data_IF_422098801632
#
_entry.id   IF_422098801632
#
_cell.length_a   1.000
_cell.length_b   1.000
_cell.length_c   1.000
_cell.angle_alpha   90.00
_cell.angle_beta   90.00
_cell.angle_gamma   90.00
#
_symmetry.space_group_name_H-M   'P 1'
#
loop_
_entity.id
_entity.type
_entity.pdbx_description
1 polymer ?
#
# COMPACT_ATOMS: atom_id res chain seq x y z
N UNK A 1 -26.05 7.44 -4.87
CA UNK A 1 -25.91 6.47 -3.90
C UNK A 1 -24.73 7.10 -3.04
N UNK A 2 -24.13 7.86 -1.68
CA UNK A 2 -23.04 8.10 -1.44
C UNK A 2 -22.36 6.87 -0.87
N UNK A 3 -21.51 6.64 -1.59
CA UNK A 3 -19.90 5.36 -0.59
C UNK A 3 -19.45 5.86 0.31
N UNK A 4 -18.56 4.65 1.04
CA UNK A 4 -18.17 5.27 2.43
C UNK A 4 -17.00 4.44 2.28
N UNK A 5 -15.83 4.86 1.89
CA UNK A 5 -14.72 4.99 1.90
C UNK A 5 -13.51 4.41 2.94
N UNK A 6 -12.80 3.57 3.46
CA UNK A 6 -11.18 3.39 4.46
C UNK A 6 -10.30 3.29 3.26
N UNK A 7 -9.54 4.27 3.83
CA UNK A 7 -8.08 4.31 2.69
C UNK A 7 -7.00 4.27 4.03
N UNK A 8 -5.93 2.56 3.93
CA UNK A 8 -4.49 2.85 4.54
C UNK A 8 -3.80 2.77 3.82
N UNK A 9 -2.32 3.47 4.36
CA UNK A 9 -1.07 3.41 3.35
C UNK A 9 -0.46 3.09 4.84
N UNK A 10 0.93 2.52 3.80
CA UNK A 10 2.06 1.98 5.10
C UNK A 10 2.44 1.69 6.11
N UNK A 11 1.73 0.41 6.14
CA UNK A 11 1.37 -0.51 7.28
C UNK A 11 2.68 -1.03 8.04
N UNK A 12 3.70 -1.50 7.14
CA UNK A 12 4.85 -1.91 7.01
C UNK A 12 5.10 -2.70 8.27
N UNK A 13 4.25 -4.15 8.12
CA UNK A 13 3.54 -5.28 8.93
C UNK A 13 5.52 -5.90 8.98
N UNK A 14 6.42 -6.97 9.58
CA UNK A 14 5.74 -6.93 11.08
C UNK A 14 6.15 -5.29 12.02
N UNK A 15 6.72 -4.26 11.25
CA UNK A 15 6.86 -3.06 12.19
C UNK A 15 6.35 -2.18 12.72
N UNK A 16 5.10 -2.56 12.52
CA UNK A 16 3.68 -1.35 12.36
C UNK A 16 3.62 -1.06 13.88
N UNK A 17 2.86 0.44 14.25
CA UNK A 17 2.18 0.51 15.15
C UNK A 17 0.85 -0.18 15.44
N UNK A 18 1.18 -1.09 16.59
CA UNK A 18 0.34 -2.06 17.16
C UNK A 18 -1.21 -1.25 17.57
N UNK A 19 -1.47 0.11 18.06
CA UNK A 19 -2.12 0.51 17.99
C UNK A 19 -3.59 1.43 17.07
N UNK A 20 -2.25 1.60 16.18
CA UNK A 20 -2.97 2.23 15.30
C UNK A 20 -3.69 1.12 13.99
N UNK A 21 -3.18 -0.24 14.52
CA UNK A 21 -3.73 -1.16 13.67
C UNK A 21 -5.02 -1.35 13.90
N UNK A 22 -5.01 -1.35 15.42
CA UNK A 22 -6.64 -1.68 16.54
C UNK A 22 -7.30 -0.27 16.00
N UNK A 23 -6.83 0.71 15.81
CA UNK A 23 -7.56 1.91 15.70
C UNK A 23 -8.38 1.62 14.05
N UNK A 24 -7.64 1.33 13.21
CA UNK A 24 -8.26 1.08 11.96
C UNK A 24 -9.02 -0.14 11.85
N UNK A 25 -9.04 -0.92 12.84
CA UNK A 25 -9.92 -2.08 12.49
C UNK A 25 -11.26 -1.47 13.19
N UNK A 26 -11.01 -0.98 14.21
CA UNK A 26 -12.15 -0.26 14.83
C UNK A 26 -13.12 0.72 14.18
N UNK A 27 -12.36 1.30 13.65
CA UNK A 27 -12.51 2.44 12.57
C UNK A 27 -13.50 1.49 11.27
N UNK A 28 -12.92 0.50 10.97
CA UNK A 28 -13.58 -0.26 9.66
C UNK A 28 -14.84 -1.05 10.59
N UNK A 29 -15.29 -1.32 11.93
CA UNK A 29 -16.08 -1.58 11.99
C UNK A 29 -17.25 -0.35 12.82
N UNK A 30 -16.74 0.58 12.76
CA UNK A 30 -18.20 1.73 12.95
C UNK A 30 -17.92 2.25 11.68
N UNK A 31 -17.41 2.47 11.31
CA UNK A 31 -17.70 3.40 9.38
C UNK A 31 -18.40 2.02 8.50
N UNK A 32 -18.39 1.01 8.66
CA UNK A 32 -18.84 0.19 8.09
C UNK A 32 -18.52 0.05 6.44
N UNK A 33 -17.36 0.49 5.73
CA UNK A 33 -17.15 1.24 4.65
C UNK A 33 -18.09 0.27 3.61
N UNK A 34 -18.24 0.58 2.48
CA UNK A 34 -18.99 -0.36 1.27
C UNK A 34 -17.59 -0.60 0.49
N UNK A 35 -16.22 0.54 0.29
CA UNK A 35 -14.37 0.35 -0.23
C UNK A 35 -13.56 -0.18 0.61
N UNK A 36 -12.63 -0.54 0.74
CA UNK A 36 -11.23 -0.29 1.40
C UNK A 36 -10.21 -0.55 0.40
N UNK A 37 -9.31 0.25 0.72
CA UNK A 37 -8.27 0.55 -0.29
C UNK A 37 -6.93 0.34 0.46
N UNK A 38 -6.11 -0.45 0.37
CA UNK A 38 -4.80 -0.66 1.00
C UNK A 38 -4.02 0.27 -0.15
N UNK A 39 -3.32 1.24 0.38
CA UNK A 39 -2.09 2.53 -0.63
C UNK A 39 -0.85 1.31 -0.52
N UNK A 40 -0.77 0.34 -0.41
CA UNK A 40 0.80 -0.63 -0.49
C UNK A 40 1.65 0.14 1.05
N UNK A 41 3.13 -0.67 0.48
CA UNK A 41 4.25 -0.75 1.90
C UNK A 41 3.10 -1.27 3.12
N UNK A 42 2.43 -2.50 2.52
CA UNK A 42 2.08 -3.51 3.57
C UNK A 42 3.23 -4.45 4.37
N UNK A 43 4.06 -5.05 3.49
CA UNK A 43 4.77 -5.12 4.19
C UNK A 43 6.40 -4.47 4.36
N UNK A 44 7.49 -4.58 5.30
CA UNK A 44 8.02 -4.20 5.43
C UNK A 44 9.59 -4.50 4.37
N UNK A 45 9.44 -5.68 3.63
CA UNK A 45 10.46 -6.14 3.04
C UNK A 45 11.95 -4.91 2.66
N UNK A 46 12.09 -5.21 3.83
CA UNK A 46 14.07 -4.62 4.13
C UNK A 46 14.89 -5.25 3.19
N UNK A 47 14.88 -6.37 3.66
CA UNK A 47 16.16 -7.58 2.81
C UNK A 47 15.73 -7.15 1.61
N UNK A 48 14.87 -7.14 1.15
CA UNK A 48 15.06 -7.02 -0.72
C UNK A 48 14.94 -5.35 -1.14
N UNK A 49 15.30 -4.60 -0.40
CA UNK A 49 15.75 -3.74 -1.12
C UNK A 49 16.99 -3.36 -1.19
N UNK A 50 17.69 -2.47 -2.39
CA UNK A 50 18.68 -2.61 -2.86
C UNK A 50 19.35 -1.71 -1.40
N UNK A 51 18.94 -0.23 -1.14
CA UNK A 51 19.10 0.40 -0.44
C UNK A 51 19.67 0.04 0.98
N UNK A 52 19.14 -1.33 1.39
CA UNK A 52 19.84 -2.20 2.61
C UNK A 52 20.84 -2.66 2.59
N UNK A 53 21.14 -2.85 1.00
CA UNK A 53 23.08 -3.63 0.64
C UNK A 53 23.36 -2.87 0.29
N UNK A 54 23.25 -1.42 0.62
CA UNK A 54 24.40 -0.36 0.08
C UNK A 54 25.69 -0.25 0.66
N UNK A 55 26.65 -0.78 0.86
CA UNK A 55 27.76 -1.17 1.35
C UNK A 55 27.53 -2.21 2.54
N UNK A 56 26.99 -3.37 2.37
CA UNK A 56 26.52 -4.70 3.03
C UNK A 56 27.21 -5.67 1.64
N UNK A 57 27.58 -6.60 2.20
CA UNK A 57 27.91 -7.63 1.83
C UNK A 57 26.03 -8.86 1.65
N UNK A 58 26.00 -8.86 0.46
CA UNK A 58 24.94 -10.26 0.37
C UNK A 58 24.89 -11.09 1.12
N UNK A 59 23.16 -11.42 1.23
CA UNK A 59 23.53 -12.27 2.10
C UNK A 59 23.11 -13.52 1.54
N UNK A 60 23.85 -14.91 1.98
CA UNK A 60 23.51 -16.34 0.94
C UNK A 60 21.89 -16.06 0.42
N UNK A 61 21.81 -16.88 -0.42
CA UNK A 61 20.12 -17.63 -0.62
C UNK A 61 19.77 -18.50 0.40
N UNK A 62 20.48 -19.58 1.34
CA UNK A 62 20.08 -20.11 2.06
C UNK A 62 19.41 -19.48 3.53
N UNK A 63 20.03 -18.11 3.98
CA UNK A 63 19.88 -17.35 4.66
C UNK A 63 18.59 -16.01 4.40
N UNK A 64 18.26 -15.96 3.39
CA UNK A 64 17.27 -14.97 2.93
C UNK A 64 16.09 -15.78 2.86
N UNK A 65 15.93 -17.20 2.52
CA UNK A 65 14.92 -17.96 2.18
C UNK A 65 14.03 -17.71 3.41
N UNK A 66 14.88 -18.47 4.76
CA UNK A 66 13.84 -18.61 5.91
C UNK A 66 13.54 -17.22 6.41
N UNK A 67 13.84 -15.72 6.15
CA UNK A 67 13.43 -14.70 6.52
C UNK A 67 12.39 -14.16 5.76
N UNK A 68 12.39 -14.42 3.95
CA UNK A 68 11.45 -14.06 3.38
C UNK A 68 10.08 -15.08 3.86
N UNK A 69 10.39 -16.57 4.33
CA UNK A 69 9.26 -16.82 4.51
C UNK A 69 8.72 -16.59 6.32
N UNK A 70 9.55 -15.73 6.89
CA UNK A 70 8.88 -15.18 7.77
C UNK A 70 8.53 -14.09 8.02
N UNK A 71 8.70 -13.07 7.08
CA UNK A 71 8.28 -11.80 6.62
C UNK A 71 6.78 -12.07 6.17
N UNK A 72 6.66 -13.05 5.04
CA UNK A 72 5.57 -13.12 4.34
C UNK A 72 4.36 -13.20 5.30
N UNK A 73 4.69 -14.41 6.47
CA UNK A 73 3.86 -15.02 7.27
C UNK A 73 3.46 -13.70 7.98
N UNK A 74 4.21 -12.92 8.75
CA UNK A 74 3.76 -11.93 9.48
C UNK A 74 3.45 -10.70 8.63
N UNK A 75 3.66 -10.61 7.65
CA UNK A 75 2.38 -9.50 6.50
C UNK A 75 1.13 -10.10 6.70
N UNK A 76 0.94 -11.50 6.32
CA UNK A 76 -0.37 -12.02 6.56
C UNK A 76 -0.77 -12.26 8.17
N UNK A 77 -0.78 -12.45 8.81
CA UNK A 77 -1.10 -11.88 10.05
C UNK A 77 -1.41 -10.94 10.32
N UNK A 78 -0.66 -9.49 10.08
CA UNK A 78 -1.03 -8.60 10.00
C UNK A 78 -2.06 -7.60 8.91
N UNK A 79 -2.26 -8.80 7.89
CA UNK A 79 -3.74 -8.63 6.90
C UNK A 79 -4.79 -8.86 7.40
N UNK A 80 -4.65 -10.42 8.08
CA UNK A 80 -5.51 -10.97 8.75
C UNK A 80 -6.51 -10.25 9.70
N UNK A 81 -6.02 -9.28 10.46
CA UNK A 81 -6.34 -8.82 11.13
C UNK A 81 -7.31 -7.67 10.54
N UNK A 82 -6.82 -6.73 9.74
CA UNK A 82 -7.78 -6.20 8.67
C UNK A 82 -9.11 -6.52 8.32
N UNK A 83 -8.90 -8.00 7.31
CA UNK A 83 -9.29 -8.71 6.65
C UNK A 83 -10.86 -9.40 7.60
N UNK A 84 -10.04 -9.33 9.17
CA UNK A 84 -11.22 -10.25 9.73
C UNK A 84 -12.30 -8.87 10.55
N UNK A 85 -11.96 -7.36 10.42
CA UNK A 85 -12.74 -6.00 10.26
C UNK A 85 -13.57 -6.33 9.28
N UNK A 86 -13.23 -6.40 8.12
CA UNK A 86 -13.61 -5.96 6.56
C UNK A 86 -14.66 -7.16 7.09
N UNK A 87 -14.90 -8.50 6.88
CA UNK A 87 -15.73 -9.36 6.84
C UNK A 87 -16.74 -9.32 7.79
N UNK A 88 -16.37 -9.12 8.95
CA UNK A 88 -17.43 -8.36 9.95
C UNK A 88 -18.60 -7.32 9.18
N UNK A 89 -17.83 -6.60 8.58
CA UNK A 89 -18.73 -5.37 8.20
C UNK A 89 -18.92 -5.54 6.85
N UNK A 90 -18.77 -6.79 5.98
CA UNK A 90 -19.03 -7.08 4.53
C UNK A 90 -18.64 -6.21 3.57
N UNK A 91 -17.71 -5.81 3.88
CA UNK A 91 -16.92 -5.08 2.83
C UNK A 91 -16.28 -5.72 1.50
N UNK A 92 -17.11 -5.80 0.56
CA UNK A 92 -16.69 -6.63 -0.50
C UNK A 92 -15.83 -6.10 -1.37
N UNK A 93 -15.89 -4.85 -1.67
CA UNK A 93 -14.92 -3.79 -2.59
C UNK A 93 -13.73 -3.42 -2.29
N UNK A 94 -12.58 -4.59 -2.25
CA UNK A 94 -11.26 -4.35 -1.79
C UNK A 94 -9.82 -4.01 -3.04
N UNK A 95 -9.31 -2.80 -2.63
CA UNK A 95 -8.25 -3.06 -3.41
C UNK A 95 -6.92 -2.87 -2.94
N UNK A 96 -6.22 -3.61 -3.52
CA UNK A 96 -4.65 -3.32 -2.89
C UNK A 96 -3.81 -2.38 -3.82
N UNK A 97 -3.20 -1.37 -3.73
CA UNK A 97 -2.55 -0.82 -4.55
C UNK A 97 -0.85 -1.13 -3.83
N UNK A 98 0.11 -1.31 -5.29
CA UNK A 98 1.17 -2.16 -4.76
C UNK A 98 2.03 -0.57 -4.39
N UNK A 99 2.73 -1.03 -3.25
CA UNK A 99 3.55 -0.04 -2.93
C UNK A 99 5.35 -0.51 -3.45
N UNK A 100 5.93 0.77 -2.71
CA UNK A 100 7.61 0.40 -3.59
C UNK A 100 8.69 -0.45 -2.82
N UNK A 101 7.42 -0.99 -1.11
CA UNK A 101 7.88 -2.16 -0.44
C UNK A 101 8.08 -3.53 -1.39
N UNK A 102 6.76 -3.55 -1.56
CA UNK A 102 6.16 -4.72 -2.69
C UNK A 102 7.31 -5.11 -3.94
N UNK A 103 7.32 -4.00 -4.61
CA UNK A 103 7.98 -3.61 -5.53
C UNK A 103 9.41 -4.02 -5.87
N UNK A 104 10.19 -3.91 -4.30
CA UNK A 104 11.48 -4.49 -4.21
C UNK A 104 11.08 -6.30 -3.80
N UNK A 105 10.44 -6.95 -3.72
CA UNK A 105 10.31 -8.14 -2.99
C UNK A 105 9.67 -8.55 -4.69
N UNK A 106 8.94 -8.22 -5.35
CA UNK A 106 8.82 -8.33 -6.81
C UNK A 106 10.03 -8.34 -7.66
N UNK A 107 10.70 -7.55 -7.80
CA UNK A 107 12.21 -7.22 -8.14
C UNK A 107 13.10 -8.62 -7.91
N UNK A 108 12.99 -8.94 -6.57
CA UNK A 108 13.99 -9.69 -6.23
C UNK A 108 13.64 -10.85 -6.58
N UNK A 109 12.14 -11.35 -6.66
CA UNK A 109 11.54 -12.99 -7.21
C UNK A 109 11.33 -12.71 -8.65
N UNK A 110 11.76 -11.78 -9.64
CA UNK A 110 12.02 -11.44 -10.77
C UNK A 110 13.72 -12.30 -11.76
N UNK A 111 13.92 -12.05 -10.64
CA UNK A 111 15.68 -12.24 -10.36
C UNK A 111 15.66 -13.87 -10.91
N UNK A 112 14.89 -14.50 -9.49
CA UNK A 112 14.87 -16.02 -9.24
C UNK A 112 13.54 -16.59 -9.64
N UNK A 113 13.21 -16.70 -10.62
CA UNK A 113 11.98 -17.42 -10.93
C UNK A 113 11.52 -18.57 -10.51
N UNK A 114 12.40 -19.28 -10.00
CA UNK A 114 11.93 -20.10 -9.06
C UNK A 114 11.15 -19.98 -7.78
N UNK A 115 10.99 -18.74 -7.48
CA UNK A 115 10.68 -18.10 -6.35
C UNK A 115 8.92 -17.53 -6.56
N UNK A 116 8.64 -17.70 -7.78
CA UNK A 116 7.13 -17.06 -8.40
C UNK A 116 5.88 -17.25 -6.70
N UNK A 117 6.26 -18.41 -5.94
CA UNK A 117 5.12 -17.83 -5.50
C UNK A 117 5.55 -17.33 -4.01
N UNK A 118 6.57 -16.36 -4.14
CA UNK A 118 6.75 -15.16 -3.35
C UNK A 118 6.49 -13.95 -3.79
N UNK A 119 5.81 -13.80 -5.00
CA UNK A 119 5.75 -12.34 -5.66
C UNK A 119 4.62 -11.84 -4.97
N UNK A 120 4.57 -10.57 -4.45
CA UNK A 120 3.31 -10.22 -4.29
C UNK A 120 1.85 -10.41 -4.03
N UNK A 121 1.34 -10.42 -5.12
CA UNK A 121 -0.09 -11.38 -5.11
C UNK A 121 0.07 -12.83 -4.99
N UNK A 122 0.76 -13.48 -5.10
CA UNK A 122 0.97 -14.96 -4.53
C UNK A 122 0.97 -15.16 -2.83
N UNK A 123 2.32 -14.16 -2.43
CA UNK A 123 2.78 -14.32 -1.24
C UNK A 123 1.56 -13.49 0.13
N UNK A 124 1.03 -12.87 -0.01
CA UNK A 124 0.13 -12.15 0.00
C UNK A 124 -1.26 -12.65 -0.37
N UNK A 125 -1.39 -13.61 -1.12
CA UNK A 125 -2.86 -14.20 -0.94
C UNK A 125 -3.82 -13.28 -1.58
N UNK A 126 -3.74 -12.02 -2.37
CA UNK A 126 -4.59 -11.10 -2.35
C UNK A 126 -5.45 -11.50 -2.89
N UNK A 127 -6.15 -12.27 -4.46
CA UNK A 127 -7.27 -12.78 -5.13
C UNK A 127 -7.69 -13.42 -4.00
N UNK A 128 -7.20 -14.21 -3.00
CA UNK A 128 -8.23 -15.41 -2.54
C UNK A 128 -8.83 -14.11 -1.09
N UNK A 129 -8.05 -13.46 -0.83
CA UNK A 129 -8.77 -12.40 -0.01
C UNK A 129 -9.67 -11.09 -0.35
N UNK A 130 -9.13 -11.73 -1.29
CA UNK A 130 -11.26 -10.78 -2.15
C UNK A 130 -10.20 -9.11 -2.70
N UNK A 131 -9.18 -9.36 -2.59
CA UNK A 131 -8.33 -7.57 -3.27
C UNK A 131 -8.61 -7.78 -4.63
N UNK A 132 -8.57 -6.76 -5.35
CA UNK A 132 -8.63 -6.41 -6.82
C UNK A 132 -6.92 -5.85 -6.88
N UNK A 133 -6.09 -6.21 -7.39
CA UNK A 133 -4.52 -6.04 -7.44
C UNK A 133 -4.27 -4.55 -8.50
N UNK A 134 -3.67 -4.00 -7.82
CA UNK A 134 -3.22 -2.34 -8.67
C UNK A 134 -1.62 -2.65 -8.77
N UNK A 135 -1.04 -2.98 -9.73
CA UNK A 135 0.13 -2.80 -9.84
C UNK A 135 1.08 -1.53 -9.85
N UNK A 136 2.04 -1.23 -9.17
CA UNK A 136 2.78 0.01 -8.94
C UNK A 136 3.28 0.77 -10.90
N UNK A 137 1.87 1.44 -10.84
CA UNK A 137 2.02 2.45 -12.47
C UNK A 137 2.19 3.53 -12.24
N UNK A 138 2.68 4.21 -12.55
CA UNK A 138 2.96 5.82 -12.40
C UNK A 138 1.59 6.39 -13.42
N UNK A 139 1.67 6.14 -14.53
CA UNK A 139 0.49 6.31 -15.46
C UNK A 139 -0.96 5.71 -15.43
N UNK A 140 -0.94 4.48 -14.72
CA UNK A 140 -2.49 3.99 -14.56
C UNK A 140 -2.44 4.08 -13.33
N UNK A 141 -3.84 5.02 -12.39
CA UNK A 141 -3.61 5.19 -11.09
C UNK A 141 -5.25 4.21 -11.17
N UNK A 142 -5.68 3.71 -9.88
CA UNK A 142 -6.74 3.26 -9.42
C UNK A 142 -7.64 4.55 -9.08
N UNK A 143 -8.95 4.65 -9.87
CA UNK A 143 -9.64 5.89 -10.31
C UNK A 143 -10.92 5.53 -9.57
N UNK A 144 -11.41 5.64 -8.28
CA UNK A 144 -12.61 5.67 -7.79
C UNK A 144 -13.48 7.28 -7.85
N UNK A 145 -14.83 6.87 -8.99
CA UNK A 145 -15.26 8.10 -8.69
C UNK A 145 -14.77 9.68 -9.41
N UNK A 146 -14.09 10.68 -8.66
CA UNK A 146 -13.43 11.28 -9.25
C UNK A 146 -11.78 11.86 -8.05
N UNK A 147 -11.83 10.74 -7.70
CA UNK A 147 -10.67 10.60 -6.82
C UNK A 147 -9.67 9.83 -7.62
N UNK A 148 -8.40 9.64 -7.30
CA UNK A 148 -7.25 8.93 -8.29
C UNK A 148 -6.70 8.57 -6.69
N UNK A 149 -5.82 7.05 -7.08
CA UNK A 149 -5.16 6.60 -5.69
C UNK A 149 -4.43 5.85 -5.99
N UNK A 150 -3.01 6.00 -5.63
CA UNK A 150 -1.50 5.33 -5.44
C UNK A 150 -0.66 5.37 -4.38
N UNK A 151 0.22 4.39 -4.28
CA UNK A 151 0.76 4.24 -3.05
C UNK A 151 1.84 5.72 -3.01
N UNK A 152 1.52 6.78 -3.93
CA UNK A 152 3.03 7.67 -3.81
C UNK A 152 4.23 7.65 -4.31
N UNK A 153 4.50 9.51 -5.07
CA UNK A 153 6.32 8.96 -5.47
C UNK A 153 7.02 9.72 -4.99
N UNK A 154 6.28 11.10 -5.23
CA UNK A 154 7.12 12.34 -4.85
C UNK A 154 7.92 12.13 -3.38
N UNK A 155 9.13 12.46 -3.00
CA UNK A 155 9.30 12.51 -1.59
C UNK A 155 9.77 14.09 -1.44
N UNK A 156 9.93 14.98 -1.82
CA UNK A 156 10.22 16.72 -1.67
C UNK A 156 10.02 16.94 -0.48
N UNK A 157 10.03 18.33 0.33
CA UNK A 157 9.33 18.93 0.85
C UNK A 157 8.02 19.44 0.60
N UNK A 158 7.48 19.44 -0.49
CA UNK A 158 6.36 19.95 -0.92
C UNK A 158 5.67 18.73 -1.76
N UNK A 159 5.58 17.55 -1.42
CA UNK A 159 5.21 16.43 -2.17
C UNK A 159 3.75 16.33 -2.49
N UNK A 160 3.04 17.18 -1.81
CA UNK A 160 1.60 17.33 -2.27
C UNK A 160 1.31 18.15 -2.64
N UNK A 161 2.22 19.25 -3.21
CA UNK A 161 1.97 20.21 -4.14
C UNK A 161 2.62 19.55 -5.69
N UNK A 162 3.57 18.61 -5.72
CA UNK A 162 4.28 18.11 -6.79
C UNK A 162 3.23 17.16 -7.52
N UNK A 163 2.43 15.83 -6.47
CA UNK A 163 1.85 14.93 -6.71
C UNK A 163 0.47 16.49 -7.69
N UNK A 164 -0.26 17.13 -7.00
CA UNK A 164 -0.86 17.85 -7.75
C UNK A 164 -0.62 17.86 -9.40
N UNK A 165 0.58 19.04 -9.43
CA UNK A 165 0.87 19.16 -10.43
C UNK A 165 0.80 18.15 -11.49
N UNK A 166 1.93 17.26 -10.91
CA UNK A 166 2.00 16.13 -11.93
C UNK A 166 0.50 14.91 -12.70
N UNK A 167 -0.04 15.02 -11.60
CA UNK A 167 -1.06 14.37 -12.23
C UNK A 167 -2.62 14.92 -12.28
N UNK A 168 -2.74 16.39 -11.80
CA UNK A 168 -3.64 17.86 -12.70
C UNK A 168 -5.09 17.38 -12.34
N UNK A 169 -4.90 15.50 -11.20
CA UNK A 169 -6.41 15.39 -10.68
C UNK A 169 -6.30 15.36 -9.26
N UNK A 170 -7.42 15.43 -8.39
CA UNK A 170 -7.56 14.91 -7.08
C UNK A 170 -6.83 13.64 -6.78
N UNK A 171 -6.13 13.55 -5.63
CA UNK A 171 -5.26 12.21 -5.76
C UNK A 171 -4.87 11.97 -4.07
N UNK A 172 -5.28 10.73 -3.71
CA UNK A 172 -4.79 10.21 -2.29
C UNK A 172 -3.74 9.14 -2.36
N UNK A 173 -2.20 9.96 -1.50
CA UNK A 173 -1.24 8.61 -1.61
C UNK A 173 -0.75 8.81 0.05
N UNK A 174 -0.18 7.57 -0.34
CA UNK A 174 1.00 7.42 1.36
C UNK A 174 2.11 8.10 0.79
N UNK A 175 3.41 6.73 1.00
CA UNK A 175 4.52 6.88 1.42
C UNK A 175 5.75 7.65 2.13
N UNK A 176 5.43 8.74 2.40
CA UNK A 176 6.04 9.77 2.55
C UNK A 176 5.54 10.13 4.25
N UNK A 177 5.22 9.13 4.67
CA UNK A 177 5.03 8.99 6.14
C UNK A 177 4.71 9.90 7.25
N UNK A 178 4.17 11.57 6.05
CA UNK A 178 3.73 12.64 6.32
C UNK A 178 2.35 13.13 6.23
N UNK A 179 1.64 14.11 7.02
CA UNK A 179 0.41 14.38 6.49
C UNK A 179 0.54 15.80 5.71
N UNK A 180 0.43 15.71 4.97
CA UNK A 180 0.34 17.20 3.50
C UNK A 180 -0.73 17.35 3.07
N UNK A 181 -1.22 18.11 2.73
CA UNK A 181 -2.15 18.29 1.68
C UNK A 181 -2.04 19.86 0.58
N UNK A 182 -2.43 19.67 -0.56
CA UNK A 182 -2.26 20.81 -1.16
C UNK A 182 -3.48 20.97 -2.44
N UNK A 183 -3.89 22.48 -2.20
CA UNK A 183 -5.21 22.61 -2.82
C UNK A 183 -4.80 23.88 -4.13
N UNK A 184 -5.66 23.02 -5.66
CA UNK A 184 -5.70 24.12 -6.48
C UNK A 184 -6.85 24.40 -7.02
N UNK A 185 -6.99 25.85 -7.55
CA UNK A 185 -8.53 26.17 -8.21
C UNK A 185 -7.95 26.40 -10.00
N UNK A 186 -8.52 25.86 -10.57
CA UNK A 186 -8.48 26.48 -11.95
C UNK A 186 -9.46 26.73 -12.57
N UNK A 187 -9.66 26.79 -13.93
CA UNK A 187 -11.23 26.90 -14.59
C UNK A 187 -11.86 25.78 -14.58
N UNK A 188 -11.70 24.27 -14.23
CA UNK A 188 -12.39 23.44 -14.56
C UNK A 188 -12.76 22.64 -12.52
N UNK A 189 -12.64 23.52 -11.68
CA UNK A 189 -13.03 23.38 -10.48
C UNK A 189 -11.14 23.27 -10.03
N UNK A 190 -11.77 22.82 -8.55
CA UNK A 190 -10.65 22.48 -7.30
C UNK A 190 -10.49 21.27 -7.19
N UNK A 191 -9.30 21.05 -7.02
CA UNK A 191 -8.27 19.64 -7.09
C UNK A 191 -7.66 19.84 -5.70
N UNK A 192 -7.40 18.52 -5.11
CA UNK A 192 -6.55 18.28 -4.07
C UNK A 192 -5.75 17.17 -4.10
N UNK A 193 -4.52 17.64 -3.61
CA UNK A 193 -3.88 16.29 -3.36
C UNK A 193 -3.64 15.74 -1.84
N UNK A 194 -4.00 14.82 -1.11
CA UNK A 194 -3.97 14.17 -0.11
C UNK A 194 -2.74 13.51 0.56
N UNK A 195 -1.76 13.43 1.00
CA UNK A 195 -0.88 12.28 1.60
C UNK A 195 -1.45 12.02 3.17
N UNK A 196 -1.51 10.53 3.43
CA UNK A 196 -2.23 10.49 4.58
C UNK A 196 -1.40 9.85 5.42
N UNK A 197 0.14 10.03 6.00
CA UNK A 197 0.87 9.33 6.53
C UNK A 197 1.72 8.19 6.56
#
# INVERSE_FOLDING_TARGET
VVRRAIVTPDKHFPIHDKKAIKIVCKAIEIVKPDIYIDLGDTGEWEHFSSHYWKGRSAKPMEDLIPLLNKDVKDVNKGMDMIDESLDKVNCKERHFVQGNHEVWLDKFVIRYPYLEQYKTENALKIEKRGYEYHPYNRKKLLKIGKLNFTHGKFVSKYHSFKHLDVYGESIMYGHTHDLQRHTKTHAGGTISAWSLG
#
